data_IF_994024344223
#
_entry.id   IF_994024344223
#
_cell.length_a   1.000
_cell.length_b   1.000
_cell.length_c   1.000
_cell.angle_alpha   90.00
_cell.angle_beta   90.00
_cell.angle_gamma   90.00
#
_symmetry.space_group_name_H-M   'P 1'
#
loop_
_entity.id
_entity.type
_entity.pdbx_description
1 polymer ?
#
# COMPACT_ATOMS: atom_id res chain seq x y z
N UNK A 1 -5.39 1.14 -19.46
CA UNK A 1 -5.94 -0.42 -19.66
C UNK A 1 -7.03 -0.88 -19.22
N UNK A 2 -7.67 -1.62 -18.53
CA UNK A 2 -9.15 -2.11 -18.90
C UNK A 2 -10.20 -0.89 -18.34
N UNK A 3 -10.12 -0.04 -17.20
CA UNK A 3 -11.09 1.39 -17.09
C UNK A 3 -10.85 2.78 -18.14
N UNK A 4 -9.91 2.44 -18.97
CA UNK A 4 -9.56 3.56 -19.82
C UNK A 4 -11.02 2.92 -21.22
N UNK A 5 -10.62 1.74 -21.09
CA UNK A 5 -11.15 0.77 -22.35
C UNK A 5 -12.68 0.87 -21.89
N UNK A 6 -13.10 0.76 -20.70
CA UNK A 6 -14.74 1.30 -20.08
C UNK A 6 -15.35 2.63 -19.85
N UNK A 7 -14.85 2.98 -20.89
CA UNK A 7 -14.80 4.68 -20.77
C UNK A 7 -15.05 5.53 -19.76
N UNK A 8 -14.84 4.77 -18.05
CA UNK A 8 -14.28 5.15 -16.77
C UNK A 8 -13.24 6.20 -16.88
N UNK A 9 -13.99 7.33 -16.11
CA UNK A 9 -12.67 8.82 -15.48
C UNK A 9 -11.47 7.82 -14.64
N UNK A 10 -10.93 7.65 -14.95
CA UNK A 10 -9.31 6.93 -14.43
C UNK A 10 -9.41 7.62 -12.86
N UNK A 11 -9.08 9.22 -12.46
CA UNK A 11 -9.60 9.59 -11.55
C UNK A 11 -10.46 9.21 -10.14
N UNK A 12 -11.55 9.04 -10.81
CA UNK A 12 -12.81 8.58 -9.97
C UNK A 12 -13.28 7.22 -9.70
N UNK A 13 -12.94 6.13 -10.60
CA UNK A 13 -12.98 4.59 -10.67
C UNK A 13 -11.91 4.54 -10.00
N UNK A 14 -10.61 4.09 -9.86
CA UNK A 14 -9.55 4.06 -9.28
C UNK A 14 -9.41 4.00 -7.85
N UNK A 15 -9.75 4.81 -7.48
CA UNK A 15 -9.38 5.05 -5.77
C UNK A 15 -10.45 3.64 -5.20
N UNK A 16 -11.64 3.65 -5.62
CA UNK A 16 -12.46 2.49 -5.28
C UNK A 16 -11.85 1.09 -5.42
N UNK A 17 -11.49 0.90 -6.34
CA UNK A 17 -11.02 -0.26 -7.05
C UNK A 17 -9.69 -0.55 -6.09
N UNK A 18 -8.70 0.89 -5.69
CA UNK A 18 -7.58 0.79 -4.90
C UNK A 18 -7.74 0.06 -3.50
N UNK A 19 -8.92 0.68 -2.91
CA UNK A 19 -9.21 0.56 -1.41
C UNK A 19 -9.97 -1.02 -1.27
N UNK A 20 -10.09 -1.58 -2.12
CA UNK A 20 -10.49 -2.81 -2.00
C UNK A 20 -9.10 -3.89 -2.14
N UNK A 21 -7.87 -3.41 -1.88
CA UNK A 21 -6.86 -4.00 -1.54
C UNK A 21 -6.51 -3.73 -0.22
N UNK A 22 -6.88 -2.77 -0.03
CA UNK A 22 -6.56 -2.31 1.64
C UNK A 22 -7.53 -3.10 2.20
N UNK A 23 -8.98 -3.27 1.88
CA UNK A 23 -9.95 -4.08 3.00
C UNK A 23 -9.38 -5.58 3.04
N UNK A 24 -8.89 -6.06 1.24
CA UNK A 24 -8.13 -7.41 1.66
C UNK A 24 -7.28 -7.37 2.50
N UNK A 25 -6.19 -6.75 2.61
CA UNK A 25 -4.97 -6.55 3.41
C UNK A 25 -5.45 -6.49 4.83
N UNK A 26 -6.53 -5.75 5.73
CA UNK A 26 -6.95 -5.67 6.81
C UNK A 26 -7.77 -7.00 7.14
N UNK A 27 -8.64 -7.68 6.19
CA UNK A 27 -9.07 -8.96 6.63
C UNK A 27 -8.18 -10.21 6.71
N UNK A 28 -7.46 -10.06 5.69
CA UNK A 28 -6.08 -10.80 6.26
C UNK A 28 -5.18 -11.00 7.38
N UNK A 29 -5.58 -9.68 7.83
CA UNK A 29 -3.96 -9.72 9.18
C UNK A 29 -5.33 -9.79 9.84
N UNK A 30 -6.80 -9.85 10.33
CA UNK A 30 -7.62 -10.35 11.53
C UNK A 30 -7.87 -11.55 11.44
N UNK A 31 -7.26 -12.21 10.13
CA UNK A 31 -7.41 -13.72 9.55
C UNK A 31 -6.59 -14.52 10.70
N UNK A 32 -5.31 -13.91 10.44
CA UNK A 32 -4.27 -14.61 10.66
C UNK A 32 -4.08 -14.42 12.34
N UNK A 33 -4.65 -13.03 12.88
CA UNK A 33 -4.60 -12.57 14.45
C UNK A 33 -5.66 -13.38 14.89
N UNK A 34 -6.65 -13.45 14.31
CA UNK A 34 -7.63 -14.65 15.27
C UNK A 34 -7.23 -15.93 15.09
N UNK A 35 -6.72 -16.82 13.80
CA UNK A 35 -6.27 -18.05 13.98
C UNK A 35 -5.36 -18.37 14.96
N UNK A 36 -5.54 -19.24 16.16
CA UNK A 36 -4.44 -19.78 16.89
C UNK A 36 -4.08 -21.02 16.56
N UNK A 37 -4.82 -22.32 15.41
CA UNK A 37 -4.59 -23.33 15.30
C UNK A 37 -4.04 -24.22 16.92
N UNK A 38 -4.71 -23.66 17.51
CA UNK A 38 -5.19 -24.99 19.16
C UNK A 38 -3.21 -24.45 19.58
N UNK A 39 -2.12 -23.84 19.08
CA UNK A 39 -1.39 -23.36 19.92
C UNK A 39 -1.56 -22.32 20.95
N UNK A 40 -0.54 -22.18 21.62
CA UNK A 40 -0.62 -21.00 22.91
C UNK A 40 -0.40 -19.88 22.65
N UNK A 41 0.27 -19.90 20.84
CA UNK A 41 0.49 -18.27 20.72
C UNK A 41 -0.66 -18.00 18.74
N UNK A 42 -0.83 -17.22 18.74
CA UNK A 42 -1.48 -16.59 17.26
C UNK A 42 -0.66 -17.15 16.41
N UNK A 43 -1.20 -17.17 15.31
CA UNK A 43 -0.60 -17.75 14.03
C UNK A 43 0.10 -16.58 13.39
N UNK A 44 -0.14 -15.36 13.83
CA UNK A 44 1.09 -14.27 13.97
C UNK A 44 2.38 -14.39 14.71
N UNK A 45 2.54 -15.49 15.19
CA UNK A 45 3.98 -15.36 16.30
C UNK A 45 3.98 -16.91 15.85
N UNK A 46 3.58 -17.01 14.72
CA UNK A 46 4.08 -18.77 14.70
C UNK A 46 4.31 -18.92 12.57
N UNK A 47 5.15 -19.94 12.50
CA UNK A 47 5.22 -20.13 11.09
C UNK A 47 3.90 -20.24 10.24
N UNK A 48 3.19 -20.55 11.30
CA UNK A 48 1.52 -20.81 10.49
C UNK A 48 1.04 -19.08 9.96
N UNK A 49 1.40 -18.10 9.93
CA UNK A 49 1.44 -16.84 9.00
C UNK A 49 2.06 -17.62 7.35
N UNK A 50 2.70 -18.18 7.65
CA UNK A 50 3.70 -18.21 6.23
C UNK A 50 2.58 -19.54 5.42
N UNK A 51 2.21 -20.40 6.11
CA UNK A 51 1.40 -21.57 5.73
C UNK A 51 -0.10 -20.84 5.46
N UNK A 52 -0.80 -19.91 6.09
CA UNK A 52 -2.23 -19.05 5.44
C UNK A 52 -1.60 -18.43 4.47
N UNK A 53 -0.66 -17.55 4.09
CA UNK A 53 0.06 -16.60 3.26
C UNK A 53 0.20 -17.40 2.22
N UNK A 54 1.20 -19.03 1.98
CA UNK A 54 1.16 -19.68 0.75
C UNK A 54 -0.14 -20.64 0.45
N UNK A 55 -1.31 -20.67 1.22
CA UNK A 55 -2.23 -20.99 0.94
C UNK A 55 -3.62 -20.49 -0.11
N UNK A 56 -3.37 -18.61 0.64
CA UNK A 56 -4.06 -17.93 -0.32
C UNK A 56 -3.22 -16.88 -1.83
N UNK A 57 -2.22 -18.03 -1.54
CA UNK A 57 -1.12 -17.60 -2.92
C UNK A 57 -2.02 -18.73 -3.80
N UNK A 58 -1.89 -20.03 -3.19
CA UNK A 58 -2.36 -21.15 -4.30
C UNK A 58 -3.81 -20.24 -4.92
N UNK A 59 -4.65 -20.13 -3.75
CA UNK A 59 -6.20 -19.94 -3.87
C UNK A 59 -6.05 -18.80 -5.01
N UNK A 60 -5.00 -17.90 -4.91
CA UNK A 60 -4.96 -16.27 -5.79
C UNK A 60 -4.35 -17.20 -7.58
N UNK A 61 -3.07 -18.07 -7.45
CA UNK A 61 -2.79 -18.88 -8.67
C UNK A 61 -3.91 -19.70 -9.32
N UNK A 62 -5.22 -20.07 -8.65
CA UNK A 62 -6.09 -20.72 -9.03
C UNK A 62 -6.96 -19.64 -9.90
N UNK A 63 -7.64 -18.67 -8.86
CA UNK A 63 -8.17 -17.59 -9.44
C UNK A 63 -7.63 -16.92 -10.69
N UNK A 64 -6.43 -16.85 -10.55
CA UNK A 64 -6.02 -15.93 -11.93
C UNK A 64 -6.34 -16.70 -13.26
N UNK A 65 -6.86 -18.29 -13.07
CA UNK A 65 -6.81 -18.88 -14.27
C UNK A 65 -8.50 -18.23 -14.86
N UNK A 66 -9.23 -18.04 -13.96
CA UNK A 66 -10.23 -17.56 -14.42
C UNK A 66 -10.55 -16.28 -14.82
N UNK A 67 -9.20 -14.91 -15.13
CA UNK A 67 -9.69 -13.55 -15.57
C UNK A 67 -9.49 -13.67 -16.50
N UNK A 68 -10.41 -12.64 -17.37
CA UNK A 68 -10.63 -12.98 -18.54
C UNK A 68 -9.63 -11.97 -19.53
N UNK A 69 -9.14 -12.98 -20.58
CA UNK A 69 -7.95 -12.47 -21.24
C UNK A 69 -7.53 -10.98 -21.76
N UNK A 70 -6.60 -10.46 -21.39
CA UNK A 70 -6.53 -9.18 -21.60
C UNK A 70 -5.83 -8.91 -23.06
N UNK A 71 -6.32 -8.44 -24.10
CA UNK A 71 -5.59 -8.53 -25.40
C UNK A 71 -4.45 -7.89 -25.21
N UNK A 72 -2.88 -8.34 -25.66
CA UNK A 72 -1.57 -7.72 -25.54
C UNK A 72 -1.82 -6.96 -26.95
N UNK A 73 -1.92 -5.13 -26.34
CA UNK A 73 -1.37 -4.88 -27.87
C UNK A 73 -0.23 -4.97 -28.16
N UNK A 74 0.28 -5.66 -29.13
CA UNK A 74 1.43 -6.14 -29.46
C UNK A 74 2.03 -4.45 -30.09
N UNK A 75 2.84 -4.04 -30.30
CA UNK A 75 3.44 -3.10 -30.46
C UNK A 75 4.30 -3.41 -31.75
N UNK A 76 3.92 -3.37 -32.98
CA UNK A 76 5.16 -3.95 -34.04
C UNK A 76 6.53 -3.26 -34.11
N UNK A 77 6.73 -2.09 -33.22
CA UNK A 77 7.59 -1.29 -33.28
C UNK A 77 8.81 -2.21 -32.56
N UNK A 78 9.79 -2.65 -33.25
CA UNK A 78 11.18 -2.92 -32.60
C UNK A 78 11.48 -1.99 -31.78
N UNK A 79 10.93 -2.06 -30.14
CA UNK A 79 11.55 -1.39 -29.24
C UNK A 79 13.01 -1.46 -29.00
N UNK A 80 13.89 -0.92 -28.65
CA UNK A 80 15.23 -0.87 -28.09
C UNK A 80 14.70 -1.34 -27.06
N UNK A 81 16.21 -1.75 -26.42
CA UNK A 81 16.18 -2.83 -25.05
C UNK A 81 16.18 -1.83 -24.13
N UNK A 82 16.58 -1.22 -24.46
CA UNK A 82 16.49 0.86 -23.44
C UNK A 82 14.94 1.13 -23.23
N UNK A 83 14.00 0.76 -24.06
CA UNK A 83 12.93 1.35 -23.75
C UNK A 83 11.62 0.02 -23.52
N UNK A 84 12.56 -1.32 -23.73
CA UNK A 84 11.50 -2.33 -22.87
C UNK A 84 11.75 -2.38 -21.67
N UNK A 85 12.76 -2.21 -20.97
CA UNK A 85 13.52 -1.93 -19.90
C UNK A 85 12.68 -0.13 -19.05
N UNK A 86 12.30 0.44 -19.81
CA UNK A 86 11.41 1.54 -19.23
C UNK A 86 12.42 2.46 -19.24
N UNK A 87 13.77 2.75 -19.13
CA UNK A 87 15.18 3.29 -19.19
C UNK A 87 14.84 4.88 -20.12
N UNK A 88 13.96 4.86 -20.83
CA UNK A 88 13.34 6.02 -21.37
C UNK A 88 12.80 7.05 -20.35
N UNK A 89 12.17 6.58 -19.46
CA UNK A 89 11.93 7.62 -18.32
C UNK A 89 12.55 8.13 -17.07
N UNK A 90 13.93 8.03 -17.52
CA UNK A 90 14.89 8.47 -16.98
C UNK A 90 15.12 9.96 -17.75
N UNK A 91 14.61 10.20 -19.25
CA UNK A 91 14.36 11.02 -20.25
C UNK A 91 13.50 12.15 -19.38
N UNK A 92 12.56 11.84 -18.42
CA UNK A 92 12.09 12.86 -17.61
C UNK A 92 12.76 13.90 -17.00
N UNK A 93 13.76 13.05 -16.40
CA UNK A 93 14.66 14.10 -15.08
C UNK A 93 15.47 15.02 -16.00
N UNK A 94 15.84 15.26 -17.36
CA UNK A 94 15.95 16.20 -17.80
C UNK A 94 14.87 17.43 -17.13
N UNK A 95 13.68 17.50 -17.38
CA UNK A 95 12.85 18.81 -16.76
C UNK A 95 12.68 18.24 -14.96
N UNK A 96 13.41 19.62 -15.05
CA UNK A 96 13.99 19.88 -13.15
C UNK A 96 13.04 19.48 -12.91
N UNK A 97 11.35 20.25 -13.06
CA UNK A 97 9.65 19.81 -11.60
C UNK A 97 9.43 17.97 -12.07
N UNK A 98 9.89 17.47 -13.07
CA UNK A 98 9.86 15.80 -13.00
C UNK A 98 10.96 15.57 -12.15
N UNK A 99 12.26 15.84 -12.17
CA UNK A 99 13.27 15.84 -11.25
C UNK A 99 12.97 15.58 -10.24
N UNK A 100 12.57 16.50 -9.43
CA UNK A 100 11.70 17.18 -8.10
C UNK A 100 10.48 16.09 -7.71
N UNK A 101 9.75 15.92 -8.36
CA UNK A 101 8.90 15.38 -8.29
C UNK A 101 9.49 13.39 -7.66
N UNK A 102 10.22 12.89 -9.07
CA UNK A 102 10.90 11.70 -8.90
C UNK A 102 11.71 11.27 -7.52
N UNK A 103 12.01 12.69 -6.98
CA UNK A 103 12.85 12.69 -6.11
C UNK A 103 12.00 12.44 -5.00
N UNK A 104 11.24 13.40 -4.17
CA UNK A 104 10.31 13.54 -3.81
C UNK A 104 9.25 11.83 -3.64
N UNK A 105 9.03 11.47 -4.62
CA UNK A 105 7.94 10.24 -4.76
C UNK A 105 8.90 9.34 -3.88
N UNK A 106 10.60 8.88 -4.42
CA UNK A 106 11.38 8.21 -3.81
C UNK A 106 11.60 8.19 -2.21
N UNK A 107 12.05 9.51 -1.82
CA UNK A 107 11.73 9.66 -0.66
C UNK A 107 10.56 9.35 0.43
N UNK A 108 9.29 9.91 -0.05
CA UNK A 108 8.06 9.53 0.62
C UNK A 108 7.75 7.58 0.50
N UNK A 109 8.31 7.17 -0.45
CA UNK A 109 8.59 5.81 -0.61
C UNK A 109 9.18 5.12 0.58
N UNK A 110 10.57 5.74 0.73
CA UNK A 110 11.58 5.26 1.84
C UNK A 110 10.89 5.32 3.14
N UNK A 111 10.58 6.27 3.21
CA UNK A 111 9.22 6.61 4.68
C UNK A 111 8.64 5.91 5.26
N UNK A 112 7.53 5.48 3.86
CA UNK A 112 6.32 4.55 4.24
C UNK A 112 7.31 3.29 4.41
N UNK A 113 8.25 2.76 3.68
CA UNK A 113 8.90 1.23 4.24
C UNK A 113 9.04 1.12 5.33
N UNK A 114 9.78 2.94 6.31
CA UNK A 114 10.75 2.45 7.24
C UNK A 114 9.57 2.39 8.54
N UNK A 115 8.50 2.85 8.38
CA UNK A 115 6.84 3.02 8.74
C UNK A 115 6.25 1.37 8.62
N UNK A 116 6.30 0.76 7.59
CA UNK A 116 5.94 -0.76 7.65
C UNK A 116 6.73 -1.54 8.28
N UNK A 117 7.83 -1.60 8.04
CA UNK A 117 8.85 -2.58 8.45
C UNK A 117 9.29 -2.07 10.10
N UNK A 118 9.01 -1.06 10.73
CA UNK A 118 9.53 -0.63 12.01
C UNK A 118 7.94 -0.37 12.95
N UNK A 119 6.93 -0.25 12.69
CA UNK A 119 5.68 -0.18 13.16
C UNK A 119 5.42 -0.73 14.29
N UNK A 120 5.40 -2.16 13.52
CA UNK A 120 4.92 -3.59 14.39
C UNK A 120 5.56 -3.65 15.90
N UNK A 121 7.28 -3.69 15.61
CA UNK A 121 8.44 -3.82 16.81
C UNK A 121 8.34 -3.02 17.53
N UNK A 122 7.85 -1.29 16.84
CA UNK A 122 8.11 -0.50 17.64
C UNK A 122 6.57 -0.17 19.06
N UNK A 123 5.79 -1.13 18.24
CA UNK A 123 4.68 -0.80 19.23
C UNK A 123 4.55 -1.80 20.12
N UNK A 124 5.51 -3.24 19.67
CA UNK A 124 5.40 -4.33 20.77
C UNK A 124 6.92 -3.70 22.33
N UNK A 125 7.80 -3.37 22.01
CA UNK A 125 8.67 -2.18 22.86
C UNK A 125 7.52 -1.82 23.80
N UNK A 126 6.47 -1.01 23.80
CA UNK A 126 6.44 -0.55 24.75
C UNK A 126 4.99 -1.59 25.48
N UNK A 127 4.52 -2.58 25.05
CA UNK A 127 3.99 -3.91 25.63
C UNK A 127 4.83 -4.23 26.59
N UNK A 128 6.10 -4.32 26.51
CA UNK A 128 6.82 -5.16 27.90
C UNK A 128 6.93 -3.78 28.65
N UNK A 129 6.51 -2.37 28.98
CA UNK A 129 6.42 -1.82 30.02
C UNK A 129 5.57 -1.14 30.52
N UNK A 130 3.89 -1.97 29.81
CA UNK A 130 2.53 -1.43 29.73
C UNK A 130 1.45 -2.89 29.46
N UNK A 131 1.01 -2.97 30.65
CA UNK A 131 0.03 -3.70 30.85
C UNK A 131 -1.27 -3.41 29.84
N UNK A 132 -1.28 -2.39 29.03
CA UNK A 132 -2.84 -2.07 28.48
C UNK A 132 -3.24 -2.46 27.31
N UNK A 133 -4.06 -3.02 26.95
CA UNK A 133 -4.73 -3.75 26.09
C UNK A 133 -4.19 -3.52 24.68
N UNK A 134 -4.22 -1.98 24.76
CA UNK A 134 -3.22 -1.44 23.15
C UNK A 134 -2.32 -2.35 22.85
N UNK A 135 -1.36 -1.82 23.51
CA UNK A 135 0.35 -2.75 24.06
C UNK A 135 0.14 -4.05 23.36
N UNK A 136 -0.76 -5.00 23.56
CA UNK A 136 -0.90 -6.03 23.77
C UNK A 136 -1.39 -6.66 22.33
N UNK A 137 -2.36 -5.62 21.52
CA UNK A 137 -2.25 -5.99 20.40
C UNK A 137 -1.88 -5.05 19.17
N UNK A 138 -0.57 -5.08 18.97
CA UNK A 138 -0.19 -4.42 18.03
C UNK A 138 -0.28 -4.26 16.21
N UNK A 139 -1.56 -5.45 16.12
CA UNK A 139 -2.23 -6.15 14.88
C UNK A 139 -2.99 -5.00 14.85
N UNK A 140 -4.05 -5.07 15.63
CA UNK A 140 -5.13 -3.77 15.69
C UNK A 140 -4.85 -2.62 15.70
N UNK A 141 -3.56 -1.92 16.38
CA UNK A 141 -3.39 -0.66 16.24
C UNK A 141 -2.62 -0.36 14.48
N UNK A 142 -2.21 -1.00 14.26
CA UNK A 142 -1.68 -1.21 12.51
C UNK A 142 -2.72 -1.32 11.67
N UNK A 143 -4.13 -2.34 11.97
CA UNK A 143 -4.97 -1.94 11.58
C UNK A 143 -5.79 -0.55 10.99
N UNK A 144 -6.26 -0.24 12.48
CA UNK A 144 -6.40 1.14 12.44
C UNK A 144 -6.38 1.89 11.56
N UNK A 145 -4.82 2.34 11.54
CA UNK A 145 -4.14 2.83 10.45
C UNK A 145 -4.01 2.49 9.26
N UNK A 146 -4.72 1.26 8.79
CA UNK A 146 -5.02 1.27 7.58
C UNK A 146 -6.17 1.59 7.18
N UNK A 147 -7.23 1.22 8.37
CA UNK A 147 -8.36 1.77 7.72
C UNK A 147 -8.32 3.47 7.81
N UNK A 148 -7.72 4.12 8.59
CA UNK A 148 -7.60 5.29 7.49
C UNK A 148 -6.76 6.14 6.91
N UNK A 149 -5.82 5.05 6.06
CA UNK A 149 -5.47 4.82 5.14
C UNK A 149 -6.44 4.78 3.74
N UNK A 150 -7.57 3.49 4.06
CA UNK A 150 -8.56 3.10 3.19
C UNK A 150 -9.38 4.68 2.94
N UNK A 151 -9.59 5.47 4.04
CA UNK A 151 -10.35 6.46 3.72
C UNK A 151 -9.96 7.98 3.42
N UNK A 152 -8.85 7.96 3.48
CA UNK A 152 -7.87 9.14 2.84
C UNK A 152 -7.83 8.66 1.40
N UNK A 153 -7.58 7.71 0.45
CA UNK A 153 -7.55 6.86 -0.43
C UNK A 153 -8.94 7.35 -1.12
N UNK A 154 -10.04 7.25 -0.59
CA UNK A 154 -11.62 7.29 -1.02
C UNK A 154 -11.52 8.96 -1.27
N UNK A 155 -11.43 9.88 -0.46
CA UNK A 155 -11.39 10.86 -0.44
C UNK A 155 -10.11 11.93 -0.96
N UNK A 156 -9.21 11.06 -1.62
CA UNK A 156 -8.65 11.63 -2.50
C UNK A 156 -8.86 12.79 -3.85
N UNK A 157 -9.98 11.61 -4.43
CA UNK A 157 -10.21 12.15 -5.77
C UNK A 157 -11.06 14.16 -5.87
N UNK A 158 -11.68 13.61 -4.27
CA UNK A 158 -12.13 15.21 -3.84
C UNK A 158 -11.24 16.39 -3.51
N UNK A 159 -10.41 15.42 -3.04
CA UNK A 159 -9.16 16.50 -2.46
C UNK A 159 -8.43 16.71 -4.01
N UNK A 160 -8.29 16.24 -4.79
CA UNK A 160 -7.08 16.67 -6.45
C UNK A 160 -8.08 17.73 -6.80
N UNK A 161 -9.34 17.80 -7.00
CA UNK A 161 -10.69 18.15 -7.88
C UNK A 161 -10.19 19.72 -7.58
N UNK A 162 -10.43 19.69 -5.81
CA UNK A 162 -10.63 21.07 -5.16
C UNK A 162 -9.16 21.56 -4.97
N UNK A 163 -8.19 21.09 -4.86
CA UNK A 163 -6.95 21.64 -4.38
C UNK A 163 -5.73 22.00 -5.32
N UNK A 164 -5.70 20.57 -6.34
CA UNK A 164 -5.07 20.21 -7.26
C UNK A 164 -3.81 19.34 -6.43
N UNK A 165 -2.92 18.79 -7.40
CA UNK A 165 -1.98 18.04 -7.17
C UNK A 165 -0.87 18.12 -6.40
N UNK A 166 -0.67 19.77 -6.57
CA UNK A 166 0.61 20.10 -5.42
C UNK A 166 0.44 20.69 -4.46
N UNK A 167 -0.75 21.34 -4.03
CA UNK A 167 -1.47 21.01 -2.70
C UNK A 167 -1.56 20.01 -1.60
N UNK A 168 -2.37 19.08 -2.70
CA UNK A 168 -2.95 17.70 -1.88
C UNK A 168 -1.37 17.25 -1.55
N UNK A 169 -0.08 17.44 -2.37
CA UNK A 169 0.96 16.06 -2.21
C UNK A 169 1.98 17.43 -0.96
N UNK A 170 1.97 18.44 -1.09
CA UNK A 170 2.34 19.54 0.36
C UNK A 170 1.92 19.12 1.47
N UNK A 171 0.36 18.70 1.68
CA UNK A 171 -0.80 18.39 2.30
C UNK A 171 -0.13 17.17 3.06
N UNK A 172 0.38 15.83 2.44
CA UNK A 172 0.70 14.71 2.64
C UNK A 172 2.11 14.45 3.06
N UNK A 173 3.28 15.75 2.84
CA UNK A 173 3.99 15.44 3.05
C UNK A 173 4.32 16.14 4.35
N UNK A 174 3.10 17.46 4.74
CA UNK A 174 3.42 18.11 6.12
C UNK A 174 2.74 17.11 7.36
N UNK A 175 1.53 15.89 6.46
CA UNK A 175 1.41 14.58 7.09
C UNK A 175 2.42 13.70 7.87
N UNK A 176 3.13 13.75 6.57
CA UNK A 176 3.82 12.51 7.58
C UNK A 176 5.45 13.15 8.91
N UNK A 177 5.47 14.46 8.49
CA UNK A 177 6.50 15.15 9.07
C UNK A 177 5.69 15.29 10.57
N UNK A 178 4.23 15.57 10.73
CA UNK A 178 3.71 15.54 11.95
C UNK A 178 3.59 13.92 12.81
N UNK A 179 3.28 12.89 11.42
CA UNK A 179 3.70 11.35 12.10
C UNK A 179 4.83 11.31 12.62
N UNK A 180 6.24 11.21 12.19
CA UNK A 180 7.39 11.29 12.71
C UNK A 180 7.84 11.72 13.86
N UNK A 181 6.93 12.99 14.13
CA UNK A 181 7.31 14.27 15.41
C UNK A 181 6.92 13.14 16.50
N UNK A 182 5.05 12.69 15.87
CA UNK A 182 4.64 11.72 17.24
C UNK A 182 5.33 10.51 17.57
N UNK A 183 5.60 9.95 16.78
CA UNK A 183 6.94 8.91 17.21
C UNK A 183 8.21 9.14 17.99
N UNK A 184 8.55 9.98 17.63
CA UNK A 184 9.81 11.27 18.87
C UNK A 184 9.17 11.35 19.86
N UNK A 185 8.20 12.00 20.60
CA UNK A 185 7.87 12.22 21.75
C UNK A 185 7.30 11.24 22.44
#
# INVERSE_FOLDING_TARGET
GTLTRSGLDFVKAFPPIRTLGTVGFIASMWLVNSLSFGLDASAQQTYMQLVVCGALGVLLGAYSFTLPECPLTKSNEKKSLAERLGLDAFVLFKSKTMAMFFIFSMLLGVSLQITNGFATPYIESFSATSESWVANNPTMLVSLSQISEALCILMTSFFLVRFGIKKVMLIAMFAWVLRFGFFGV
#
